data_IF_468580581331
#
_entry.id   IF_468580581331
#
_cell.length_a   1.000
_cell.length_b   1.000
_cell.length_c   1.000
_cell.angle_alpha   90.00
_cell.angle_beta   90.00
_cell.angle_gamma   90.00
#
_symmetry.space_group_name_H-M   'P 1'
#
loop_
_entity.id
_entity.type
_entity.pdbx_description
1 polymer ?
#
# COMPACT_ATOMS: atom_id res chain seq x y z
N UNK A 1 -1.05 14.38 4.50
CA UNK A 1 -1.26 14.05 2.92
C UNK A 1 -0.37 13.44 2.37
N UNK A 2 0.80 14.13 2.20
CA UNK A 2 1.25 14.24 1.22
C UNK A 2 2.63 13.32 1.00
N UNK A 3 2.41 12.37 2.19
CA UNK A 3 3.73 11.08 2.08
C UNK A 3 2.68 9.95 1.22
N UNK A 4 1.55 9.72 1.12
CA UNK A 4 0.84 8.53 1.11
C UNK A 4 0.60 9.08 -0.87
N UNK A 5 0.44 10.06 -0.55
CA UNK A 5 0.24 10.60 -2.44
C UNK A 5 1.77 10.77 -3.06
N UNK A 6 3.05 10.55 -2.44
CA UNK A 6 3.85 11.12 -3.18
C UNK A 6 4.23 9.24 -3.43
N UNK A 7 4.05 8.47 -2.80
CA UNK A 7 4.11 6.88 -2.96
C UNK A 7 2.69 6.53 -4.43
N UNK A 8 1.85 7.11 -4.17
CA UNK A 8 0.46 7.27 -5.33
C UNK A 8 1.57 7.55 -6.53
N UNK A 9 1.91 8.61 -6.64
CA UNK A 9 2.72 9.80 -7.74
C UNK A 9 3.89 8.67 -7.66
N UNK A 10 4.57 8.00 -7.55
CA UNK A 10 5.59 7.20 -7.31
C UNK A 10 5.46 5.75 -8.61
N UNK A 11 4.19 5.13 -7.93
CA UNK A 11 3.44 3.95 -8.57
C UNK A 11 2.84 4.24 -9.67
N UNK A 12 2.08 5.22 -9.98
CA UNK A 12 1.36 5.82 -10.96
C UNK A 12 2.37 6.52 -12.58
N UNK A 13 3.20 6.55 -11.90
CA UNK A 13 4.74 6.87 -13.31
C UNK A 13 4.99 5.73 -13.69
N UNK A 14 4.97 4.28 -12.83
CA UNK A 14 5.14 3.13 -13.34
C UNK A 14 4.40 2.58 -13.51
N UNK A 15 3.35 3.55 -14.26
CA UNK A 15 1.81 2.66 -14.89
C UNK A 15 0.87 1.73 -13.54
N UNK A 16 1.42 2.00 -12.59
CA UNK A 16 0.69 0.91 -11.64
C UNK A 16 -0.69 1.25 -11.00
N UNK A 17 -1.44 0.53 -11.23
CA UNK A 17 -2.95 0.68 -10.78
C UNK A 17 -2.92 0.86 -9.30
N UNK A 18 -3.27 2.63 -9.01
CA UNK A 18 -3.27 2.59 -7.10
C UNK A 18 -4.69 3.65 -7.09
N UNK A 19 -4.80 3.26 -5.76
CA UNK A 19 -6.22 4.02 -5.50
C UNK A 19 -5.41 4.91 -4.16
N UNK A 20 -6.13 6.39 -3.46
CA UNK A 20 -5.80 6.58 -2.42
C UNK A 20 -7.33 6.30 -1.83
N UNK A 21 -6.88 5.64 -0.39
CA UNK A 21 -8.10 5.84 0.31
C UNK A 21 -8.82 7.05 1.55
N UNK A 22 -8.64 7.80 1.52
CA UNK A 22 -8.90 8.70 2.26
C UNK A 22 -10.31 9.11 3.08
N UNK A 23 -11.33 8.30 2.87
CA UNK A 23 -12.69 8.50 3.33
C UNK A 23 -12.37 8.36 5.31
N UNK A 24 -13.13 9.12 5.60
CA UNK A 24 -13.73 9.91 7.14
C UNK A 24 -14.04 8.42 8.15
N UNK A 25 -13.62 7.25 7.62
CA UNK A 25 -14.08 5.88 8.53
C UNK A 25 -13.13 5.20 8.84
N UNK A 26 -13.66 4.37 9.85
CA UNK A 26 -12.38 3.09 10.29
C UNK A 26 -11.76 3.21 10.23
N UNK A 27 -10.14 2.88 9.84
CA UNK A 27 -8.68 2.57 9.25
C UNK A 27 -9.40 0.80 9.33
N UNK A 28 -9.93 0.42 9.57
CA UNK A 28 -10.32 -1.20 9.72
C UNK A 28 -11.12 -1.74 8.39
N UNK A 29 -12.06 -0.62 8.90
CA UNK A 29 -13.75 -0.19 7.78
C UNK A 29 -12.72 -0.14 6.39
N UNK A 30 -11.62 0.90 5.65
CA UNK A 30 -11.06 1.08 4.97
C UNK A 30 -9.97 -0.48 4.19
N UNK A 31 -9.70 -0.85 5.36
CA UNK A 31 -8.98 -2.45 5.08
C UNK A 31 -10.19 -3.16 4.67
N UNK A 32 -10.96 -3.28 4.87
CA UNK A 32 -11.98 -3.90 4.66
C UNK A 32 -12.65 -4.32 3.68
N UNK A 33 -12.78 -2.85 3.45
CA UNK A 33 -13.27 -2.52 1.82
C UNK A 33 -12.01 -2.41 0.79
N UNK A 34 -11.14 -2.72 1.33
CA UNK A 34 -9.53 -3.34 0.17
C UNK A 34 -10.00 -4.23 -0.33
N UNK A 35 -9.95 -5.20 0.85
CA UNK A 35 -10.20 -6.94 0.98
C UNK A 35 -11.28 -7.61 0.23
N UNK A 36 -12.29 -6.69 0.02
CA UNK A 36 -13.64 -6.98 -0.53
C UNK A 36 -13.45 -6.60 -2.02
N UNK A 37 -12.96 -5.46 -2.29
CA UNK A 37 -12.18 -4.87 -3.26
C UNK A 37 -11.18 -6.04 -4.20
N UNK A 38 -10.69 -7.13 -3.37
CA UNK A 38 -9.92 -7.78 -3.67
C UNK A 38 -8.59 -7.59 -4.09
N UNK A 39 -7.99 -5.80 -3.62
CA UNK A 39 -7.06 -5.59 -3.95
C UNK A 39 -5.55 -6.34 -3.13
N UNK A 40 -4.54 -6.45 -4.51
CA UNK A 40 -3.69 -7.54 -4.03
C UNK A 40 -2.97 -6.79 -2.81
N UNK A 41 -1.97 -5.63 -2.94
CA UNK A 41 -1.50 -4.72 -1.91
C UNK A 41 -2.26 -4.22 -1.69
N UNK A 42 -2.41 -3.93 0.01
CA UNK A 42 -3.15 -2.72 0.35
C UNK A 42 -1.67 -2.59 1.57
N UNK A 43 -1.91 -1.42 1.33
CA UNK A 43 -0.69 0.02 2.27
C UNK A 43 -1.01 0.37 3.31
N UNK A 44 -0.93 0.56 4.02
CA UNK A 44 -1.42 1.22 5.68
C UNK A 44 -0.28 2.15 6.09
N UNK A 45 -0.51 3.54 5.98
CA UNK A 45 0.44 4.52 6.36
C UNK A 45 -0.48 5.28 7.86
N UNK A 46 0.13 4.92 8.69
CA UNK A 46 0.10 5.86 10.16
C UNK A 46 0.95 7.02 10.02
N UNK A 47 0.64 8.15 11.21
CA UNK A 47 1.71 9.28 11.70
C UNK A 47 3.13 8.29 11.94
N UNK A 48 2.73 7.30 12.95
CA UNK A 48 4.54 6.89 13.16
C UNK A 48 5.32 6.26 12.03
N UNK A 49 4.58 5.13 11.47
CA UNK A 49 5.01 5.12 9.69
C UNK A 49 5.41 5.97 9.02
N UNK A 50 4.80 7.14 8.34
CA UNK A 50 4.85 8.42 7.97
C UNK A 50 6.65 8.75 8.62
N UNK A 51 6.78 8.87 9.94
CA UNK A 51 7.76 9.65 10.70
C UNK A 51 9.00 8.67 10.53
N UNK A 52 9.02 7.36 10.87
CA UNK A 52 10.58 6.82 10.14
C UNK A 52 9.84 6.43 8.92
N UNK A 53 9.05 6.78 7.42
CA UNK A 53 9.92 6.26 6.43
C UNK A 53 9.49 5.02 5.96
N UNK A 54 8.35 4.35 6.98
CA UNK A 54 7.67 3.04 6.43
C UNK A 54 6.91 3.18 6.46
N UNK A 55 6.10 1.94 5.77
CA UNK A 55 4.56 1.66 5.61
C UNK A 55 4.11 0.42 5.69
N UNK A 56 2.96 -0.12 6.43
CA UNK A 56 2.46 -1.86 6.70
C UNK A 56 2.11 -2.50 5.69
N UNK A 57 2.86 -3.30 5.01
CA UNK A 57 2.25 -3.51 3.91
C UNK A 57 1.49 -4.93 4.41
N UNK A 58 0.24 -4.81 3.52
CA UNK A 58 -1.21 -6.35 3.83
C UNK A 58 -1.11 -6.74 3.05
N UNK A 59 -1.32 -8.18 2.25
CA UNK A 59 -1.25 -8.88 0.86
C UNK A 59 -2.52 -9.60 1.20
N UNK A 60 -3.45 -9.54 0.22
CA UNK A 60 -5.04 -10.55 0.01
C UNK A 60 -4.19 -12.02 -0.03
N UNK A 61 -4.98 -13.03 1.04
CA UNK A 61 -4.76 -13.97 0.61
C UNK A 61 -3.37 -14.40 1.56
N UNK A 62 -2.35 -13.93 1.62
CA UNK A 62 -0.99 -14.10 2.76
C UNK A 62 -1.23 -13.25 4.16
N UNK A 63 -2.16 -12.28 3.99
CA UNK A 63 -2.07 -11.56 5.73
C UNK A 63 -1.20 -10.29 5.77
N UNK A 64 -1.10 -10.03 6.88
CA UNK A 64 -0.04 -9.05 7.24
C UNK A 64 1.64 -9.20 7.01
N UNK A 65 1.94 -8.59 6.18
CA UNK A 65 3.54 -8.83 5.88
C UNK A 65 4.10 -7.74 7.00
N UNK A 66 3.62 -7.12 7.76
CA UNK A 66 4.70 -6.24 8.91
C UNK A 66 4.61 -4.82 8.03
N UNK A 67 5.49 -3.98 8.93
CA UNK A 67 5.90 -2.85 8.51
C UNK A 67 7.26 -2.61 8.02
N UNK A 68 7.83 -2.22 6.88
CA UNK A 68 8.23 -2.22 6.10
C UNK A 68 8.99 -0.79 5.39
N UNK A 69 10.43 -0.53 5.23
CA UNK A 69 10.68 1.00 4.36
C UNK A 69 10.09 1.27 3.16
N UNK A 70 8.82 2.24 2.68
CA UNK A 70 8.36 2.60 2.01
C UNK A 70 9.44 2.10 0.62
N UNK A 71 10.29 2.30 0.60
CA UNK A 71 11.45 2.21 -0.96
C UNK A 71 11.50 0.60 -0.97
N UNK A 72 11.62 -0.24 -0.39
CA UNK A 72 11.35 -1.67 0.27
C UNK A 72 10.24 -2.24 -0.52
N UNK A 73 9.28 -1.54 -0.41
CA UNK A 73 8.15 -1.69 -0.45
C UNK A 73 7.53 -1.50 -1.83
N UNK A 74 7.39 -0.40 -2.41
CA UNK A 74 7.65 -0.01 -3.84
C UNK A 74 8.10 -0.87 -4.72
N UNK A 75 9.90 -0.62 -4.35
CA UNK A 75 10.61 -1.74 -5.54
C UNK A 75 10.06 -3.47 -5.45
N UNK A 76 9.35 -3.74 -4.17
CA UNK A 76 9.00 -5.20 -4.04
C UNK A 76 7.54 -5.27 -5.08
N UNK A 77 7.03 -4.35 -5.15
CA UNK A 77 5.60 -4.29 -5.60
C UNK A 77 6.02 -3.97 -7.17
N UNK A 78 6.87 -3.69 -7.64
CA UNK A 78 7.05 -3.10 -8.98
C UNK A 78 8.17 -4.60 -9.52
N UNK A 79 8.45 -5.03 -8.70
CA UNK A 79 9.18 -6.49 -8.89
C UNK A 79 8.08 -7.73 -9.22
N UNK A 80 7.13 -7.56 -8.11
CA UNK A 80 6.03 -8.33 -8.20
C UNK A 80 5.12 -8.15 -9.53
N UNK A 81 4.85 -7.28 -9.70
CA UNK A 81 3.92 -7.13 -11.28
C UNK A 81 5.11 -7.20 -12.32
N UNK A 82 6.05 -6.88 -12.76
CA UNK A 82 6.70 -7.48 -13.84
C UNK A 82 7.01 -8.81 -13.89
N UNK A 83 7.40 -9.33 -12.79
CA UNK A 83 7.27 -10.78 -12.80
C UNK A 83 6.40 -11.69 -12.38
N UNK A 84 4.90 -11.06 -12.83
CA UNK A 84 3.75 -11.61 -12.52
C UNK A 84 3.39 -12.73 -11.46
N UNK A 85 4.48 -12.25 -10.07
CA UNK A 85 4.13 -12.80 -9.12
C UNK A 85 2.86 -12.74 -8.76
N UNK A 86 1.45 -13.38 -8.54
CA UNK A 86 0.11 -12.94 -8.21
C UNK A 86 -0.16 -13.98 -7.03
#
# INVERSE_FOLDING_TARGET
>A
MDYAQGIVNELRAQQVRVELEFSNDKLMGRIQRAEERRVHHILVVGQREQEANNVALRIHGKGQHGVKPRTEVVADILAAIRERRG
#
